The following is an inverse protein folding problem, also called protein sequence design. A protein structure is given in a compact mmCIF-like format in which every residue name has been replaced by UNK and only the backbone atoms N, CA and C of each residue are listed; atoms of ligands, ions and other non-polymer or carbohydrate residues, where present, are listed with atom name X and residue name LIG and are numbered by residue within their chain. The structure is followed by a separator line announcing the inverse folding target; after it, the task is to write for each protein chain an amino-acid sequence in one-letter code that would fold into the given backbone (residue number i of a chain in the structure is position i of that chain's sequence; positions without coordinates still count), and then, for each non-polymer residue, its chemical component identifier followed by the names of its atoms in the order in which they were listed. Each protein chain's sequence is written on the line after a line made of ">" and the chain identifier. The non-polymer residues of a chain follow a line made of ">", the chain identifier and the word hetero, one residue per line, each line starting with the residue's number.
data_IF_903475799614
#
_entry.id   IF_903475799614
#
_cell.length_a   1.000
_cell.length_b   1.000
_cell.length_c   1.000
_cell.angle_alpha   90.00
_cell.angle_beta   90.00
_cell.angle_gamma   90.00
#
_symmetry.space_group_name_H-M   'P 1'
#
loop_
_entity.id
_entity.type
_entity.pdbx_description
1 polymer ?
#
# COMPACT_ATOMS: atom_id res chain seq x y z
N UNK A 1 -54.79 19.15 11.41
CA UNK A 1 -53.44 19.52 10.98
C UNK A 1 -52.18 20.07 11.30
N UNK A 2 -51.70 19.70 12.84
CA UNK A 2 -50.50 19.40 13.58
C UNK A 2 -49.50 18.29 12.81
N UNK A 3 -50.08 17.39 12.44
CA UNK A 3 -49.39 16.26 12.54
C UNK A 3 -48.46 15.95 10.82
N UNK A 4 -49.09 16.75 9.97
CA UNK A 4 -48.27 16.85 8.71
C UNK A 4 -46.97 17.95 8.34
N UNK A 5 -47.27 19.01 9.72
CA UNK A 5 -45.85 19.50 10.11
C UNK A 5 -44.76 18.79 10.86
N UNK A 6 -44.53 18.15 11.67
CA UNK A 6 -44.21 17.27 11.99
C UNK A 6 -42.90 16.43 11.38
N UNK A 7 -43.75 15.34 10.36
CA UNK A 7 -43.19 14.98 9.50
C UNK A 7 -42.39 15.18 8.20
N UNK A 8 -42.89 16.43 7.75
CA UNK A 8 -41.63 17.37 6.75
C UNK A 8 -40.60 17.75 7.20
N UNK A 9 -40.58 17.66 8.96
CA UNK A 9 -39.50 18.89 9.67
C UNK A 9 -38.46 17.51 9.77
N UNK A 10 -38.50 16.21 9.91
CA UNK A 10 -38.10 15.44 10.13
C UNK A 10 -37.01 14.67 9.23
N UNK A 11 -38.01 14.97 7.97
CA UNK A 11 -37.36 14.72 6.45
C UNK A 11 -36.01 15.46 5.93
N UNK A 12 -36.94 17.10 6.11
CA UNK A 12 -35.04 17.72 6.41
C UNK A 12 -33.96 17.33 6.85
N UNK A 13 -34.05 17.51 8.16
CA UNK A 13 -33.01 16.85 9.24
C UNK A 13 -32.61 15.83 8.91
N UNK A 14 -33.22 14.59 8.62
CA UNK A 14 -32.20 13.48 7.67
C UNK A 14 -31.46 14.15 6.44
N UNK A 15 -31.59 14.26 5.28
CA UNK A 15 -31.52 15.04 4.09
C UNK A 15 -30.16 15.81 4.55
N UNK A 16 -30.12 17.03 5.32
CA UNK A 16 -28.78 17.77 6.20
C UNK A 16 -27.83 16.84 6.44
N UNK A 17 -28.39 15.91 6.99
CA UNK A 17 -27.21 15.14 7.92
C UNK A 17 -26.86 13.79 6.93
N UNK A 18 -27.08 13.95 5.88
CA UNK A 18 -26.60 12.67 4.62
C UNK A 18 -25.66 13.52 3.86
N UNK A 19 -25.82 14.64 3.58
CA UNK A 19 -25.01 15.46 2.90
C UNK A 19 -23.53 16.06 3.84
N UNK A 20 -23.52 16.04 5.20
CA UNK A 20 -22.63 16.56 6.00
C UNK A 20 -21.48 15.27 6.27
N UNK A 21 -21.80 13.86 5.34
CA UNK A 21 -20.66 12.62 5.37
C UNK A 21 -19.71 12.96 4.16
N UNK A 22 -20.63 13.45 3.35
CA UNK A 22 -19.98 14.25 1.64
C UNK A 22 -18.40 15.78 2.31
N UNK A 23 -17.72 14.91 3.30
CA UNK A 23 -16.21 15.71 3.46
C UNK A 23 -15.85 15.40 2.37
N UNK A 24 -14.84 16.10 1.93
CA UNK A 24 -14.09 15.61 0.70
C UNK A 24 -12.74 14.83 1.64
N UNK A 25 -12.94 13.80 0.79
CA UNK A 25 -11.68 12.84 1.03
C UNK A 25 -10.77 13.63 1.40
N UNK A 26 -9.66 13.68 2.05
CA UNK A 26 -8.63 13.95 2.40
C UNK A 26 -7.25 13.23 1.49
N UNK A 27 -6.57 13.73 0.24
CA UNK A 27 -5.84 12.97 -0.04
C UNK A 27 -4.96 12.32 0.46
N UNK A 28 -4.57 11.05 0.58
CA UNK A 28 -3.84 9.98 1.40
C UNK A 28 -2.54 10.45 1.21
N UNK A 29 -1.66 10.70 2.59
CA UNK A 29 -0.71 11.40 2.88
C UNK A 29 0.19 9.85 2.64
N UNK A 30 1.52 10.31 2.55
CA UNK A 30 2.62 9.09 1.84
C UNK A 30 2.32 7.99 3.53
N UNK A 31 2.26 8.79 4.35
CA UNK A 31 2.12 6.88 5.87
C UNK A 31 1.19 6.50 5.24
N UNK A 32 0.17 6.75 5.17
CA UNK A 32 -1.07 5.51 4.68
C UNK A 32 -0.86 4.76 3.68
N UNK A 33 -0.44 5.20 2.45
CA UNK A 33 -0.06 4.58 1.08
C UNK A 33 1.23 3.78 1.99
N UNK A 34 1.88 3.76 2.41
CA UNK A 34 3.40 2.82 2.95
C UNK A 34 2.55 1.74 3.44
N UNK A 35 1.84 2.54 4.81
CA UNK A 35 0.40 1.18 5.67
C UNK A 35 0.00 0.22 4.28
N UNK A 36 -0.70 0.76 3.48
CA UNK A 36 -1.34 0.13 2.37
C UNK A 36 -0.67 -1.12 1.80
N UNK A 37 0.30 -0.25 1.10
CA UNK A 37 1.19 -1.19 0.68
C UNK A 37 2.49 -2.53 1.33
N UNK A 38 2.14 -2.23 2.49
CA UNK A 38 3.30 -3.32 3.73
C UNK A 38 1.62 -4.04 3.93
N UNK A 39 0.01 -3.84 4.33
CA UNK A 39 -0.80 -5.03 4.44
C UNK A 39 -1.06 -5.89 3.14
N UNK A 40 -0.66 -4.95 1.99
CA UNK A 40 -0.45 -5.85 0.71
C UNK A 40 0.54 -7.09 0.77
N UNK A 41 1.62 -6.56 1.51
CA UNK A 41 2.71 -7.58 1.10
C UNK A 41 3.10 -8.53 2.32
N UNK A 42 2.80 -7.87 3.36
CA UNK A 42 2.80 -8.50 4.47
C UNK A 42 2.23 -10.22 4.82
N UNK A 43 1.62 -10.62 4.24
CA UNK A 43 1.49 -12.36 3.74
C UNK A 43 1.97 -13.02 2.83
N UNK A 44 2.85 -12.56 2.22
CA UNK A 44 4.01 -12.65 1.16
C UNK A 44 5.35 -12.61 1.88
N UNK A 45 4.92 -12.27 3.07
CA UNK A 45 6.78 -11.89 3.99
C UNK A 45 6.90 -13.59 4.47
N UNK A 46 8.16 -13.58 5.05
CA UNK A 46 8.46 -14.94 5.99
C UNK A 46 8.47 -14.16 7.27
N UNK A 47 8.62 -13.05 7.54
CA UNK A 47 9.02 -12.43 9.16
C UNK A 47 7.83 -11.75 9.67
N UNK A 48 6.77 -11.63 8.14
CA UNK A 48 5.58 -10.43 8.86
C UNK A 48 6.37 -9.51 9.79
N UNK A 49 7.41 -8.88 9.27
CA UNK A 49 8.17 -8.22 10.33
C UNK A 49 8.05 -6.77 9.58
N UNK A 50 7.50 -5.27 9.27
CA UNK A 50 7.14 -4.18 8.39
C UNK A 50 8.68 -3.37 8.76
N UNK A 51 10.12 -3.35 10.04
CA UNK A 51 10.83 -3.10 10.27
C UNK A 51 11.86 -3.76 9.50
N UNK A 52 11.68 -4.39 9.09
CA UNK A 52 12.42 -5.45 7.84
C UNK A 52 12.54 -5.21 6.42
N UNK A 53 11.52 -3.59 5.98
CA UNK A 53 11.45 -3.08 4.84
C UNK A 53 11.63 -1.74 4.88
N UNK A 54 12.00 -1.12 3.83
CA UNK A 54 11.53 0.38 3.86
C UNK A 54 11.50 0.69 2.19
N UNK A 55 10.44 1.79 2.55
CA UNK A 55 10.16 2.64 1.10
C UNK A 55 10.99 3.24 1.01
N UNK A 56 12.05 2.14 -0.16
CA UNK A 56 12.65 3.31 -1.12
C UNK A 56 12.35 4.31 -2.31
N UNK A 57 10.91 3.90 -2.53
CA UNK A 57 10.33 5.07 -3.37
C UNK A 57 9.12 5.37 -3.26
N UNK A 58 8.68 6.96 -2.90
CA UNK A 58 6.82 6.80 -2.73
C UNK A 58 7.15 8.22 -3.52
N UNK A 59 5.77 7.72 -4.57
CA UNK A 59 5.62 8.98 -5.06
C UNK A 59 4.37 9.02 -6.06
N UNK A 60 3.95 10.16 -6.63
CA UNK A 60 2.77 10.17 -7.60
C UNK A 60 3.24 10.16 -8.50
N UNK A 61 2.79 9.30 -9.87
CA UNK A 61 2.76 8.72 -11.29
C UNK A 61 1.57 8.84 -11.83
N UNK A 62 1.82 8.54 -12.97
CA UNK A 62 0.54 8.65 -14.28
C UNK A 62 0.56 7.63 -14.91
N UNK A 63 -0.62 6.62 -15.03
CA UNK A 63 -0.21 5.37 -15.08
C UNK A 63 0.80 4.92 -16.87
N UNK A 64 0.38 5.86 -17.60
CA UNK A 64 1.50 5.72 -18.73
C UNK A 64 2.94 5.46 -18.87
N UNK A 65 3.57 6.01 -17.34
CA UNK A 65 4.76 6.33 -16.99
C UNK A 65 5.10 4.69 -16.25
N UNK A 66 4.60 3.85 -15.80
CA UNK A 66 4.45 2.99 -15.06
C UNK A 66 3.71 1.66 -15.05
N UNK A 67 2.58 1.74 -16.12
CA UNK A 67 1.59 0.25 -16.21
C UNK A 67 2.47 -0.78 -16.70
N UNK A 68 3.21 -0.60 -17.87
CA UNK A 68 4.10 -1.22 -18.81
C UNK A 68 5.04 -2.38 -17.22
N UNK A 69 5.79 -1.96 -16.43
CA UNK A 69 6.32 -2.29 -14.78
C UNK A 69 5.47 -3.43 -14.11
N UNK A 70 3.99 -3.28 -14.21
CA UNK A 70 3.21 -4.20 -13.81
C UNK A 70 2.70 -5.10 -14.70
N UNK A 71 2.91 -5.28 -15.75
CA UNK A 71 2.59 -6.77 -16.98
C UNK A 71 2.90 -7.54 -16.92
N UNK A 72 2.49 -8.79 -17.05
CA UNK A 72 2.55 -10.04 -16.63
C UNK A 72 1.52 -10.61 -15.46
N UNK A 73 1.72 -11.83 -15.21
CA UNK A 73 1.13 -12.63 -13.90
C UNK A 73 1.83 -12.41 -12.75
N UNK A 74 0.84 -12.39 -11.72
CA UNK A 74 1.08 -11.93 -10.58
C UNK A 74 2.33 -12.61 -9.97
N UNK A 75 3.72 -12.23 -9.24
CA UNK A 75 4.91 -13.40 -9.18
C UNK A 75 5.01 -14.64 -9.20
N UNK A 76 5.44 -15.65 -10.43
CA UNK A 76 5.34 -17.05 -9.59
C UNK A 76 6.35 -17.27 -8.60
N UNK A 77 6.26 -17.89 -7.91
CA UNK A 77 7.34 -18.19 -6.98
C UNK A 77 7.65 -18.03 -5.44
N UNK A 78 7.05 -16.60 -5.16
CA UNK A 78 6.56 -16.13 -3.66
C UNK A 78 6.17 -16.78 -2.87
N UNK A 79 6.62 -17.11 -1.65
CA UNK A 79 5.88 -17.29 -0.50
C UNK A 79 4.43 -17.05 -0.31
N UNK A 80 3.67 -17.47 0.30
CA UNK A 80 2.20 -16.69 0.80
C UNK A 80 1.48 -16.44 -0.03
N UNK A 81 0.06 -16.78 -0.04
CA UNK A 81 -0.93 -16.51 -0.92
C UNK A 81 -0.68 -15.74 -2.01
N UNK A 82 -1.31 -16.54 -2.88
CA UNK A 82 -0.87 -16.28 -4.45
C UNK A 82 -1.76 -14.51 -4.64
N UNK A 83 -1.64 -13.39 -4.88
CA UNK A 83 -1.89 -12.15 -4.89
C UNK A 83 -3.07 -12.33 -5.68
N UNK A 84 -3.86 -11.19 -5.39
CA UNK A 84 -5.15 -11.09 -6.42
C UNK A 84 -4.62 -10.65 -7.79
N UNK A 85 -5.08 -10.57 -9.01
CA UNK A 85 -4.41 -10.49 -10.26
C UNK A 85 -4.37 -8.29 -10.09
N UNK A 86 -3.91 -7.92 -11.31
CA UNK A 86 -3.69 -6.88 -11.24
C UNK A 86 -4.71 -6.23 -12.19
N UNK A 87 -5.69 -4.91 -11.48
CA UNK A 87 -7.02 -4.10 -11.92
C UNK A 87 -5.70 -3.57 -13.42
N UNK A 88 -6.85 -3.13 -14.14
CA UNK A 88 -6.22 -2.30 -15.14
C UNK A 88 -6.00 -0.88 -14.66
N UNK A 89 -4.75 -0.94 -15.26
CA UNK A 89 -4.11 0.38 -15.33
C UNK A 89 -4.57 1.79 -16.31
N UNK A 90 -5.23 2.81 -16.13
CA UNK A 90 -5.49 3.76 -17.21
C UNK A 90 -3.70 4.69 -17.66
N UNK A 91 -3.86 5.08 -18.38
CA UNK A 91 -2.97 5.62 -19.18
C UNK A 91 -2.62 7.33 -18.63
N UNK A 92 -3.96 7.85 -17.82
CA UNK A 92 -3.99 9.05 -17.56
C UNK A 92 -4.38 9.42 -16.42
N UNK A 93 -4.73 8.72 -15.54
CA UNK A 93 -5.23 8.58 -14.05
C UNK A 93 -3.88 8.44 -13.67
N UNK A 94 -3.64 9.36 -12.04
CA UNK A 94 -2.27 9.48 -11.48
C UNK A 94 -2.72 8.62 -10.35
N UNK A 95 -1.26 7.79 -9.57
CA UNK A 95 -1.97 7.07 -8.68
C UNK A 95 -0.15 7.19 -7.47
N UNK A 96 -0.39 6.49 -7.01
CA UNK A 96 0.78 6.33 -6.10
C UNK A 96 1.27 5.12 -5.98
N UNK A 97 2.75 5.18 -6.40
CA UNK A 97 3.90 4.34 -6.81
C UNK A 97 4.33 4.29 -5.24
N UNK A 98 4.57 2.90 -5.04
CA UNK A 98 5.46 2.37 -3.70
C UNK A 98 6.49 1.40 -4.25
N UNK A 99 7.77 2.01 -3.84
CA UNK A 99 8.72 0.61 -3.61
C UNK A 99 9.54 0.08 -2.62
N UNK A 100 8.96 -0.76 -2.21
CA UNK A 100 9.70 -1.45 -1.03
C UNK A 100 10.66 -2.45 -1.21
N UNK A 101 11.41 -1.90 0.03
CA UNK A 101 13.17 -3.00 -0.09
C UNK A 101 13.23 -3.89 0.76
N UNK A 102 13.48 -4.71 0.85
CA UNK A 102 14.12 -5.47 2.04
C UNK A 102 15.06 -4.65 2.60
N UNK A 103 15.23 -4.83 3.90
CA UNK A 103 16.92 -3.88 4.54
C UNK A 103 17.61 -5.06 4.80
N UNK A 104 18.64 -4.27 4.43
CA UNK A 104 19.91 -5.36 4.99
C UNK A 104 20.35 -6.11 6.74
N UNK A 105 20.31 -7.22 6.71
CA UNK A 105 20.16 -8.07 8.31
C UNK A 105 21.40 -7.38 8.62
N UNK A 106 22.33 -6.31 8.05
CA UNK A 106 23.34 -6.20 8.91
C UNK A 106 23.53 -4.40 8.75
N UNK A 107 23.73 -3.58 9.99
CA UNK A 107 24.07 -2.32 9.49
C UNK A 107 25.37 -2.08 8.99
N UNK A 108 25.72 -1.92 7.51
CA UNK A 108 27.06 -1.49 6.97
C UNK A 108 27.79 -1.38 8.43
N UNK A 109 29.28 -1.96 8.99
CA UNK A 109 29.63 -1.60 10.10
C UNK A 109 30.45 -0.62 9.58
N UNK A 110 29.92 0.57 10.55
CA UNK A 110 30.77 1.92 10.61
C UNK A 110 31.98 1.33 11.49
N UNK A 111 33.07 1.73 10.74
CA UNK A 111 34.38 1.56 11.69
C UNK A 111 34.23 1.61 13.17
N UNK A 112 34.29 0.77 14.21
CA UNK A 112 33.95 1.01 15.56
C UNK A 112 33.28 0.73 16.83
N UNK A 113 32.03 0.49 16.27
CA UNK A 113 30.73 0.69 16.70
C UNK A 113 30.10 -0.88 16.54
N UNK A 114 30.27 -2.39 16.96
CA UNK A 114 29.56 -3.27 17.21
C UNK A 114 29.00 -2.72 18.84
N UNK A 115 27.29 -2.70 18.29
CA UNK A 115 26.38 -2.61 19.95
C UNK A 115 26.27 -4.15 19.65
N UNK A 116 26.61 -5.25 21.11
CA UNK A 116 25.87 -6.53 21.01
C UNK A 116 24.73 -6.18 21.20
N UNK A 117 23.91 -5.72 21.53
CA UNK A 117 22.91 -5.66 22.16
C UNK A 117 21.74 -5.20 21.02
N UNK A 118 22.11 -4.87 19.81
CA UNK A 118 21.18 -4.48 19.09
C UNK A 118 20.39 -5.95 18.68
N UNK A 119 19.11 -6.35 18.51
CA UNK A 119 18.52 -6.85 18.15
C UNK A 119 19.14 -7.77 16.28
N UNK A 120 19.18 -9.21 15.90
CA UNK A 120 19.42 -9.13 14.72
C UNK A 120 18.34 -8.74 13.68
N UNK A 121 18.82 -8.15 13.11
CA UNK A 121 17.64 -8.11 11.67
C UNK A 121 17.51 -8.91 10.56
N UNK A 122 16.38 -10.04 10.85
CA UNK A 122 16.37 -11.60 10.07
C UNK A 122 15.53 -10.78 9.41
N UNK A 123 16.67 -10.98 7.85
CA UNK A 123 16.43 -10.35 6.28
C UNK A 123 15.13 -11.12 5.56
N UNK A 124 14.15 -10.94 5.02
CA UNK A 124 13.44 -11.86 4.21
C UNK A 124 14.17 -12.81 3.30
N UNK A 125 14.11 -14.11 3.81
CA UNK A 125 15.04 -14.90 3.03
C UNK A 125 14.39 -15.24 1.16
N UNK A 126 13.36 -15.09 0.89
CA UNK A 126 12.71 -15.29 -0.16
C UNK A 126 12.23 -14.17 -0.89
N UNK A 127 11.91 -12.88 -0.77
CA UNK A 127 11.48 -11.93 -0.95
C UNK A 127 12.32 -10.85 -0.74
N UNK A 128 13.16 -9.48 -2.01
CA UNK A 128 13.84 -8.96 -2.24
C UNK A 128 13.29 -7.13 -2.05
N UNK A 129 11.90 -7.41 -3.09
CA UNK A 129 11.87 -6.23 -3.24
C UNK A 129 10.29 -6.39 -3.96
N UNK A 130 9.54 -5.19 -3.34
CA UNK A 130 7.72 -5.39 -4.12
C UNK A 130 7.82 -4.17 -4.63
N UNK A 131 6.72 -4.11 -5.44
CA UNK A 131 6.22 -2.82 -6.15
C UNK A 131 4.81 -2.83 -6.09
N UNK A 132 3.91 -1.55 -5.61
CA UNK A 132 3.03 -1.22 -5.37
C UNK A 132 2.05 -0.09 -6.39
N UNK A 133 1.23 -0.29 -6.86
CA UNK A 133 0.46 0.76 -7.03
C UNK A 133 -0.84 0.90 -6.75
N UNK A 134 -1.24 1.99 -6.11
CA UNK A 134 -2.06 2.39 -4.86
C UNK A 134 -2.88 3.60 -5.47
N UNK A 135 -4.30 3.29 -5.65
CA UNK A 135 -5.48 4.39 -6.07
C UNK A 135 -5.27 5.32 -5.21
N UNK A 136 -4.99 6.65 -5.28
CA UNK A 136 -5.20 7.99 -4.03
C UNK A 136 -6.61 8.47 -3.60
N UNK A 137 -7.31 7.18 -4.48
CA UNK A 137 -8.77 8.24 -3.82
C UNK A 137 -9.51 6.76 -2.53
N UNK A 138 -8.82 6.13 -2.25
CA UNK A 138 -8.97 4.83 -1.38
C UNK A 138 -8.37 4.60 -1.03
N UNK A 139 -7.21 4.04 -1.80
CA UNK A 139 -5.97 3.81 -1.06
C UNK A 139 -5.91 2.24 -0.98
N UNK A 140 -6.17 1.38 -2.11
CA UNK A 140 -6.75 0.09 -2.88
C UNK A 140 -5.49 -0.15 -4.00
N UNK A 141 -5.11 -1.34 -3.47
CA UNK A 141 -4.08 -1.70 -4.64
C UNK A 141 -4.17 -1.96 -5.99
N UNK A 142 -4.22 -1.19 -7.02
CA UNK A 142 -4.17 -1.73 -8.40
C UNK A 142 -3.51 -2.30 -8.97
N UNK A 143 -2.20 -2.54 -8.97
CA UNK A 143 -1.58 -3.30 -9.24
C UNK A 143 -0.23 -3.24 -8.47
N UNK A 144 0.51 -4.75 -8.09
CA UNK A 144 1.08 -5.33 -7.47
C UNK A 144 2.27 -6.16 -8.95
N UNK A 145 3.76 -6.31 -8.03
CA UNK A 145 4.68 -6.41 -8.34
C UNK A 145 5.62 -7.70 -7.50
N UNK A 146 5.58 -8.34 -7.07
CA UNK A 146 6.80 -9.28 -6.28
C UNK A 146 7.89 -9.49 -6.86
N UNK A 147 9.01 -9.62 -6.24
CA UNK A 147 10.21 -9.74 -6.53
C UNK A 147 10.87 -10.43 -6.15
N UNK A 148 11.16 -12.03 -6.09
CA UNK A 148 11.37 -13.03 -5.37
C UNK A 148 12.46 -13.65 -5.80
N UNK A 149 13.20 -14.71 -4.94
CA UNK A 149 14.29 -15.63 -5.37
C UNK A 149 13.91 -16.78 -5.72
N UNK A 150 13.94 -17.57 -6.90
CA UNK A 150 13.67 -18.50 -7.40
C UNK A 150 14.78 -19.69 -7.51
N UNK A 151 14.52 -20.50 -6.75
CA UNK A 151 15.87 -21.62 -6.44
C UNK A 151 14.98 -22.64 -7.46
#
# INVERSE_FOLDING_TARGET
>A
MANVLRMGLVIVVLALALAACSGPTEPLGEQQVLDAAWEALEPNTSSHNRANWEGAEVRHVVGREVAEQFEGRPAPGCPGPTPPANGAISPSDAYWYVHLKRRPATPVPQMGTISPTAPPVVPEPFMYQAMFLIDPADGQVVARKLYCVIY
#
